data_IF_705368379410
#
_entry.id   IF_705368379410
#
_cell.length_a   1.000
_cell.length_b   1.000
_cell.length_c   1.000
_cell.angle_alpha   90.00
_cell.angle_beta   90.00
_cell.angle_gamma   90.00
#
_symmetry.space_group_name_H-M   'P 1'
#
loop_
_entity.id
_entity.type
_entity.pdbx_description
1 polymer ?
#
# COMPACT_ATOMS: atom_id res chain seq x y z
N UNK A 1 2.45 15.51 25.03
CA UNK A 1 3.13 15.44 24.47
C UNK A 1 4.41 16.88 24.05
N UNK A 2 5.19 16.57 24.40
CA UNK A 2 5.94 17.92 24.82
C UNK A 2 6.31 17.90 22.94
N UNK A 3 6.02 16.89 22.16
CA UNK A 3 6.64 16.84 20.71
C UNK A 3 6.17 17.78 19.88
N UNK A 4 4.54 17.94 20.83
CA UNK A 4 3.76 19.23 19.84
C UNK A 4 4.57 20.14 18.88
N UNK A 5 5.28 21.15 19.68
CA UNK A 5 5.83 22.30 18.98
C UNK A 5 6.93 21.70 18.40
N UNK A 6 7.64 20.28 18.22
CA UNK A 6 8.58 20.21 17.02
C UNK A 6 8.07 20.05 16.22
N UNK A 7 6.58 18.97 16.00
CA UNK A 7 6.14 18.86 14.66
C UNK A 7 5.04 19.76 14.31
N UNK A 8 5.55 21.18 14.53
CA UNK A 8 5.23 22.47 14.18
C UNK A 8 4.65 22.22 12.86
N UNK A 9 3.79 22.21 12.18
CA UNK A 9 4.29 22.46 10.27
C UNK A 9 4.13 21.49 10.26
N UNK A 10 4.46 20.13 10.59
CA UNK A 10 4.46 18.78 9.93
C UNK A 10 3.13 18.63 9.68
N UNK A 11 2.45 17.20 8.75
CA UNK A 11 1.78 16.66 8.53
C UNK A 11 1.84 14.86 9.25
N UNK A 12 0.37 14.80 9.43
CA UNK A 12 0.86 13.52 10.31
C UNK A 12 0.08 12.79 9.19
N UNK A 13 0.35 11.55 9.03
CA UNK A 13 -0.40 10.40 7.85
C UNK A 13 -1.79 10.00 9.14
N UNK A 14 -2.94 9.96 8.30
CA UNK A 14 -4.23 9.14 9.39
C UNK A 14 -4.33 8.10 8.26
N UNK A 15 -5.59 7.22 8.83
CA UNK A 15 -6.13 6.39 7.64
C UNK A 15 -7.45 7.41 6.92
N UNK A 16 -7.87 8.02 7.51
CA UNK A 16 -8.32 8.63 6.24
C UNK A 16 -7.88 9.03 4.89
N UNK A 17 -6.64 9.53 5.52
CA UNK A 17 -5.65 10.34 4.11
C UNK A 17 -5.16 9.09 3.30
N UNK A 18 -4.22 7.84 4.10
CA UNK A 18 -4.19 7.15 3.22
C UNK A 18 -5.31 6.06 2.54
N UNK A 19 -6.54 6.10 3.00
CA UNK A 19 -7.67 5.63 2.03
C UNK A 19 -7.87 6.66 1.02
N UNK A 20 -7.88 7.96 0.91
CA UNK A 20 -8.05 9.19 -0.15
C UNK A 20 -6.88 8.67 -1.11
N UNK A 21 -5.46 8.72 -0.91
CA UNK A 21 -4.32 8.64 -1.45
C UNK A 21 -4.35 7.26 -2.01
N UNK A 22 -4.69 5.99 -1.60
CA UNK A 22 -4.65 5.16 -2.19
C UNK A 22 -6.18 4.83 -2.68
N UNK A 23 -7.54 5.57 -2.51
CA UNK A 23 -8.24 5.56 -3.46
C UNK A 23 -7.89 5.93 -5.12
N UNK A 24 -6.88 7.44 -4.70
CA UNK A 24 -6.62 8.00 -6.02
C UNK A 24 -5.64 7.68 -6.77
N UNK A 25 -4.69 7.03 -6.22
CA UNK A 25 -3.36 6.86 -6.54
C UNK A 25 -2.72 5.20 -6.37
N UNK A 26 -3.82 4.64 -5.62
CA UNK A 26 -3.29 3.53 -4.92
C UNK A 26 -3.55 2.22 -6.10
N UNK A 27 -2.90 1.02 -6.18
CA UNK A 27 -3.62 -0.18 -6.72
C UNK A 27 -3.88 -1.44 -5.73
N UNK A 28 -4.72 -2.19 -6.25
CA UNK A 28 -5.22 -3.50 -5.77
C UNK A 28 -5.17 -4.48 -6.56
N UNK A 29 -3.99 -5.61 -6.76
CA UNK A 29 -4.13 -6.56 -7.38
C UNK A 29 -4.29 -7.99 -6.85
N UNK A 30 -3.81 -8.58 -7.85
CA UNK A 30 -3.80 -10.15 -7.50
C UNK A 30 -3.39 -11.13 -8.91
N UNK A 31 -2.40 -12.00 -8.43
CA UNK A 31 -1.76 -12.82 -9.97
C UNK A 31 -1.49 -14.00 -8.95
N UNK A 32 -1.05 -14.94 -9.86
CA UNK A 32 -1.11 -16.32 -9.59
C UNK A 32 0.66 -16.71 -9.54
N UNK A 33 1.09 -16.63 -8.28
CA UNK A 33 2.36 -17.31 -8.29
C UNK A 33 2.83 -18.75 -8.27
N UNK A 34 3.41 -19.53 -8.81
CA UNK A 34 3.58 -20.85 -8.90
C UNK A 34 5.06 -20.80 -8.31
N UNK A 35 5.07 -21.88 -7.07
CA UNK A 35 6.25 -22.39 -6.11
C UNK A 35 6.85 -23.38 -6.35
N UNK A 36 7.86 -23.55 -6.67
CA UNK A 36 9.09 -24.10 -7.80
C UNK A 36 9.26 -25.44 -6.81
N UNK A 37 9.08 -24.73 -5.41
CA UNK A 37 9.78 -26.24 -4.80
C UNK A 37 7.94 -27.29 -4.77
N UNK A 38 7.46 -26.52 -4.18
CA UNK A 38 6.08 -27.35 -3.89
C UNK A 38 5.55 -27.44 -5.10
N UNK A 39 5.45 -26.97 -6.06
CA UNK A 39 4.91 -26.81 -7.17
C UNK A 39 3.56 -26.58 -7.67
N UNK A 40 3.10 -25.94 -6.43
CA UNK A 40 1.97 -25.46 -5.83
C UNK A 40 1.19 -23.88 -6.56
N UNK A 41 0.55 -23.58 -7.02
CA UNK A 41 0.25 -21.69 -7.50
C UNK A 41 -1.08 -21.54 -5.90
N UNK A 42 -0.33 -20.23 -5.91
CA UNK A 42 -1.23 -19.51 -4.89
C UNK A 42 -1.45 -17.60 -5.27
N UNK A 43 -2.55 -17.51 -4.96
CA UNK A 43 -2.83 -16.62 -5.52
C UNK A 43 -2.64 -15.17 -4.63
N UNK A 44 -1.88 -14.56 -4.96
CA UNK A 44 -0.94 -13.25 -3.92
C UNK A 44 -1.65 -12.17 -4.41
N UNK A 45 -1.99 -11.48 -3.17
CA UNK A 45 -2.48 -9.90 -3.34
C UNK A 45 -1.71 -8.88 -3.03
N UNK A 46 -1.88 -7.98 -3.69
CA UNK A 46 -1.04 -6.43 -3.26
C UNK A 46 -1.86 -5.55 -2.99
N UNK A 47 -1.39 -4.89 -2.15
CA UNK A 47 -1.70 -2.99 -2.57
C UNK A 47 -0.19 -2.50 -2.49
N UNK A 48 -0.75 -1.29 -3.82
CA UNK A 48 0.76 -0.33 -4.00
C UNK A 48 0.25 0.84 -3.65
N UNK A 49 0.95 1.81 -3.51
CA UNK A 49 1.01 3.31 -3.83
C UNK A 49 2.20 3.47 -4.53
N UNK A 50 2.38 4.22 -5.88
CA UNK A 50 3.37 4.77 -6.24
C UNK A 50 3.45 6.20 -6.23
N UNK A 51 4.33 7.18 -6.21
CA UNK A 51 4.75 8.39 -5.72
C UNK A 51 5.83 9.16 -5.96
N UNK A 52 5.46 10.33 -6.55
CA UNK A 52 6.60 11.13 -6.52
C UNK A 52 7.93 11.84 -5.21
N UNK A 53 6.66 12.09 -4.32
CA UNK A 53 7.03 12.49 -2.77
C UNK A 53 7.83 11.95 -2.21
N UNK A 54 8.83 11.30 -1.87
CA UNK A 54 9.85 10.57 -0.79
C UNK A 54 8.96 10.40 0.84
N UNK A 55 8.98 11.42 0.78
CA UNK A 55 8.35 11.99 2.12
C UNK A 55 6.90 11.23 2.48
N UNK A 56 6.01 11.51 1.97
CA UNK A 56 4.76 10.82 1.47
C UNK A 56 4.98 9.18 1.71
N UNK A 57 5.91 8.82 0.70
CA UNK A 57 6.02 7.47 0.61
C UNK A 57 6.47 6.71 2.50
N UNK A 58 7.45 7.65 2.75
CA UNK A 58 7.77 6.86 4.10
C UNK A 58 6.63 6.93 5.36
N UNK A 59 6.16 8.17 5.01
CA UNK A 59 4.75 8.42 5.70
C UNK A 59 3.78 7.07 6.08
N UNK A 60 3.69 7.00 4.84
CA UNK A 60 2.86 5.40 4.82
C UNK A 60 3.18 4.65 5.07
N UNK A 61 4.68 4.01 4.92
CA UNK A 61 5.12 2.95 5.72
C UNK A 61 5.51 2.92 7.38
N UNK A 62 5.80 4.46 7.41
CA UNK A 62 5.70 4.19 9.34
C UNK A 62 4.77 4.04 10.20
N UNK A 63 3.62 4.67 8.99
CA UNK A 63 2.32 4.97 9.87
C UNK A 63 1.64 3.69 9.70
N UNK A 64 1.63 2.81 9.06
CA UNK A 64 1.15 1.42 9.24
C UNK A 64 2.47 0.29 9.73
N UNK A 65 3.61 0.92 9.91
CA UNK A 65 4.28 0.01 10.19
C UNK A 65 4.66 -1.25 9.98
N UNK A 66 4.39 -1.32 8.41
CA UNK A 66 4.61 -2.74 7.55
C UNK A 66 4.78 -2.28 6.27
N UNK A 67 5.23 -3.03 5.33
CA UNK A 67 5.13 -3.24 3.99
C UNK A 67 6.81 -2.88 3.88
N UNK A 68 7.01 -2.25 2.55
CA UNK A 68 8.45 -1.96 1.33
C UNK A 68 7.68 -0.98 1.01
N UNK A 69 9.05 -0.23 0.81
CA UNK A 69 9.63 1.04 -0.36
C UNK A 69 10.90 0.93 -1.38
N UNK A 70 10.07 0.66 -2.08
CA UNK A 70 10.91 0.60 -3.74
C UNK A 70 10.98 1.70 -4.46
N UNK A 71 12.32 2.48 -4.43
CA UNK A 71 12.57 3.43 -5.19
C UNK A 71 13.09 2.88 -6.84
N UNK A 72 12.41 3.78 -7.88
CA UNK A 72 12.50 3.46 -9.19
C UNK A 72 13.10 4.79 -9.42
N UNK A 73 14.46 4.84 -10.38
CA UNK A 73 15.20 5.96 -10.98
C UNK A 73 13.97 6.17 -11.93
N UNK A 74 14.26 7.28 -12.75
CA UNK A 74 13.37 7.97 -13.94
C UNK A 74 13.45 6.91 -14.38
N UNK A 75 12.54 6.60 -14.60
CA UNK A 75 11.66 5.12 -15.98
C UNK A 75 11.12 5.76 -16.61
N UNK A 76 11.17 4.96 -18.10
CA UNK A 76 10.76 5.99 -19.39
C UNK A 76 11.51 6.84 -19.98
N UNK A 77 10.32 7.70 -20.90
CA UNK A 77 10.77 8.78 -21.77
C UNK A 77 11.18 10.03 -20.67
N UNK A 78 11.16 11.06 -21.52
CA UNK A 78 11.49 12.43 -21.00
C UNK A 78 10.41 12.76 -19.94
N UNK A 79 10.53 13.52 -19.04
CA UNK A 79 9.86 13.96 -17.84
C UNK A 79 8.94 13.15 -16.77
N UNK A 80 9.50 11.85 -17.20
CA UNK A 80 9.32 10.51 -15.95
C UNK A 80 10.27 11.31 -14.83
N UNK A 81 9.56 11.42 -13.56
CA UNK A 81 10.33 11.36 -12.27
C UNK A 81 10.76 10.18 -11.53
N UNK A 82 11.30 10.03 -10.46
CA UNK A 82 11.36 8.95 -9.83
C UNK A 82 10.67 8.88 -9.11
N UNK A 83 10.16 7.82 -8.83
CA UNK A 83 9.30 7.38 -8.13
C UNK A 83 9.32 6.38 -6.68
N UNK A 84 8.77 6.52 -5.58
CA UNK A 84 9.05 5.85 -4.30
C UNK A 84 7.63 4.87 -4.48
N UNK A 85 7.49 3.48 -4.29
CA UNK A 85 6.39 2.82 -4.36
C UNK A 85 6.45 1.86 -3.22
N UNK A 86 5.06 2.49 -2.52
CA UNK A 86 5.11 1.45 -1.47
C UNK A 86 4.71 0.36 -1.65
N UNK A 87 4.22 -0.98 -1.12
CA UNK A 87 3.96 -2.31 -1.46
C UNK A 87 3.62 -3.22 -0.08
N UNK A 88 2.52 -3.64 -0.08
CA UNK A 88 2.39 -4.58 0.93
C UNK A 88 1.47 -6.14 0.04
N UNK A 89 2.34 -6.85 0.63
CA UNK A 89 1.77 -7.99 -0.40
C UNK A 89 1.66 -9.30 0.91
N UNK A 90 0.56 -10.29 -0.27
CA UNK A 90 0.41 -11.71 1.18
C UNK A 90 -0.53 -11.28 1.88
N UNK A 91 0.14 -11.91 3.67
CA UNK A 91 -1.03 -11.55 4.48
C UNK A 91 -0.82 -10.05 5.10
N UNK A 92 0.64 -9.11 4.42
CA UNK A 92 0.71 -7.53 4.83
C UNK A 92 -0.51 -6.94 3.57
N UNK A 93 -0.93 -6.96 2.68
CA UNK A 93 -1.82 -6.85 2.00
C UNK A 93 -3.75 -6.92 2.58
N UNK A 94 -3.46 -8.18 3.21
CA UNK A 94 -4.80 -8.28 4.13
C UNK A 94 -4.73 -7.49 5.23
N UNK A 95 -3.70 -7.26 5.76
CA UNK A 95 -3.01 -6.03 6.93
C UNK A 95 -3.72 -4.60 6.76
N UNK A 96 -3.36 -4.34 5.22
CA UNK A 96 -3.67 -2.87 4.48
C UNK A 96 -5.72 -2.82 4.53
N UNK A 97 -5.48 -4.03 3.78
CA UNK A 97 -6.95 -4.17 3.68
C UNK A 97 -7.82 -3.85 4.53
N UNK A 98 -7.79 -4.68 5.75
CA UNK A 98 -8.40 -4.19 7.05
C UNK A 98 -8.31 -3.09 7.55
N UNK A 99 -7.29 -2.19 7.31
CA UNK A 99 -7.12 -1.32 7.78
C UNK A 99 -8.13 0.33 7.22
N UNK A 100 -7.71 -0.02 5.54
CA UNK A 100 -7.97 1.37 4.99
C UNK A 100 -9.31 0.65 4.61
N UNK A 101 -9.78 -0.08 4.21
CA UNK A 101 -11.38 -0.39 3.63
C UNK A 101 -12.82 0.23 4.50
N UNK A 102 -12.72 0.19 5.69
CA UNK A 102 -13.78 1.04 6.12
C UNK A 102 -13.54 2.37 5.97
N UNK A 103 -12.47 2.97 5.23
CA UNK A 103 -12.54 4.34 4.96
C UNK A 103 -11.99 4.53 3.32
N UNK A 104 -12.51 3.33 2.61
CA UNK A 104 -12.08 3.51 1.26
C UNK A 104 -13.84 3.76 0.67
N UNK A 105 -13.53 4.69 -0.68
CA UNK A 105 -14.70 4.99 -1.51
C UNK A 105 -14.46 3.90 -2.74
N UNK A 106 -13.50 4.74 -3.49
CA UNK A 106 -13.45 4.05 -4.74
C UNK A 106 -12.46 2.68 -5.05
N UNK A 107 -12.08 2.42 -4.07
CA UNK A 107 -11.37 0.92 -4.34
C UNK A 107 -11.87 -0.05 -3.36
N UNK A 108 -12.95 0.19 -2.91
CA UNK A 108 -13.95 -0.29 -1.85
C UNK A 108 -13.96 -1.82 -2.11
N UNK A 109 -14.12 -2.25 -3.28
CA UNK A 109 -14.77 -3.73 -3.34
C UNK A 109 -13.40 -4.29 -3.82
N UNK A 110 -12.06 -4.59 -3.87
CA UNK A 110 -11.18 -4.32 -4.39
C UNK A 110 -10.33 -4.91 -3.19
N UNK A 111 -10.50 -4.16 -2.08
CA UNK A 111 -9.67 -4.22 -0.85
C UNK A 111 -10.85 -5.30 -0.25
N UNK A 112 -11.84 -5.06 -0.11
CA UNK A 112 -13.32 -6.43 0.00
C UNK A 112 -13.08 -7.93 -0.32
N UNK A 113 -12.25 -8.01 -1.93
CA UNK A 113 -11.75 -9.21 -2.39
C UNK A 113 -10.64 -9.81 -1.70
N UNK A 114 -9.80 -8.75 -1.07
CA UNK A 114 -8.64 -9.17 -0.39
C UNK A 114 -8.96 -10.01 0.90
N UNK A 115 -9.76 -9.01 1.49
CA UNK A 115 -10.26 -9.63 2.78
C UNK A 115 -10.97 -10.86 2.66
N UNK A 116 -11.78 -11.16 1.43
CA UNK A 116 -12.77 -12.40 1.38
C UNK A 116 -11.53 -13.42 1.25
N UNK A 117 -10.26 -12.89 0.63
CA UNK A 117 -9.94 -14.35 0.13
C UNK A 117 -9.17 -14.93 1.60
N UNK A 118 -8.65 -14.31 2.13
CA UNK A 118 -7.99 -14.50 3.49
C UNK A 118 -9.02 -15.00 4.42
N UNK A 119 -10.14 -14.33 4.29
CA UNK A 119 -11.03 -15.21 5.45
C UNK A 119 -11.50 -16.72 5.15
N UNK A 120 -11.91 -16.84 3.66
CA UNK A 120 -12.22 -18.11 3.06
C UNK A 120 -11.29 -19.40 2.94
N UNK A 121 -10.12 -18.81 3.28
CA UNK A 121 -9.08 -19.70 3.80
C UNK A 121 -8.78 -20.09 5.13
N UNK A 122 -8.94 -19.48 5.82
CA UNK A 122 -8.61 -19.75 7.51
C UNK A 122 -9.45 -21.07 7.66
#
# INVERSE_FOLDING_TARGET
>A
MGDKSSNKGRRYMTVEYLAGLFDADGCASSYLQRNKKSNKTVQVHSCEISMTNKEVGYWVKNFLGFGNIHYRAKVGGMGKKPQWRYRASHRLALKFANKVLPHSIVKKKKLQDIVNHYVNKA
#
